data_IF_303493182362
#
_entry.id   IF_303493182362
#
_cell.length_a   1.000
_cell.length_b   1.000
_cell.length_c   1.000
_cell.angle_alpha   90.00
_cell.angle_beta   90.00
_cell.angle_gamma   90.00
#
_symmetry.space_group_name_H-M   'P 1'
#
loop_
_entity.id
_entity.type
_entity.pdbx_description
1 polymer ?
#
# COMPACT_ATOMS: atom_id res chain seq x y z
N UNK A 1 14.52 3.68 -3.20
CA UNK A 1 13.77 3.07 -2.47
C UNK A 1 12.75 3.68 -2.72
N UNK A 2 11.32 2.64 -3.51
CA UNK A 2 10.33 2.96 -4.12
C UNK A 2 9.26 3.71 -2.91
N UNK A 3 8.92 4.32 -3.32
CA UNK A 3 7.49 5.19 -2.27
C UNK A 3 5.77 4.42 -2.92
N UNK A 4 5.07 3.69 -2.32
CA UNK A 4 3.83 3.30 -2.85
C UNK A 4 2.99 3.80 -1.49
N UNK A 5 2.24 4.70 -2.21
CA UNK A 5 0.98 5.71 -1.71
C UNK A 5 -0.75 4.86 -1.60
N UNK A 6 -1.33 4.70 -0.83
CA UNK A 6 -2.30 3.90 -0.64
C UNK A 6 -3.40 4.96 -0.33
N UNK A 7 -4.47 4.36 -0.98
CA UNK A 7 -5.58 5.58 -1.18
C UNK A 7 -6.77 4.67 -0.89
N UNK A 8 -7.71 4.98 0.39
CA UNK A 8 -9.09 4.36 0.28
C UNK A 8 -10.47 5.65 -0.81
N UNK A 9 -10.66 5.49 -2.01
CA UNK A 9 -11.58 5.99 -2.58
C UNK A 9 -13.00 5.73 -2.31
N UNK A 10 -13.90 6.82 -3.22
CA UNK A 10 -15.10 6.02 -3.09
C UNK A 10 -15.60 6.55 -4.89
N UNK A 11 -14.80 7.39 -5.41
CA UNK A 11 -14.53 7.60 -6.66
C UNK A 11 -13.36 7.38 -7.59
N UNK A 12 -13.61 6.80 -8.15
CA UNK A 12 -11.98 6.52 -9.07
C UNK A 12 -11.74 7.91 -10.44
N UNK A 13 -10.88 8.59 -10.33
CA UNK A 13 -10.92 9.63 -11.25
C UNK A 13 -9.50 10.07 -10.46
N UNK A 14 -8.91 11.05 -11.49
CA UNK A 14 -7.92 11.60 -11.28
C UNK A 14 -7.76 12.81 -11.09
N UNK A 15 -9.03 13.94 -10.55
CA UNK A 15 -9.11 14.93 -10.27
C UNK A 15 -9.51 14.55 -8.44
N UNK A 16 -10.47 13.50 -8.40
CA UNK A 16 -10.66 13.38 -7.13
C UNK A 16 -9.44 12.53 -6.20
N UNK A 17 -8.35 12.27 -7.17
CA UNK A 17 -7.01 11.71 -6.63
C UNK A 17 -6.35 12.95 -6.27
N UNK A 18 -6.18 14.22 -7.42
CA UNK A 18 -5.45 14.87 -6.79
C UNK A 18 -6.05 15.91 -5.61
N UNK A 19 -7.25 16.12 -5.77
CA UNK A 19 -7.65 16.85 -4.67
C UNK A 19 -7.47 16.49 -3.37
N UNK A 20 -7.86 15.12 -2.91
CA UNK A 20 -7.82 14.11 -1.37
C UNK A 20 -6.34 13.59 -1.35
N UNK A 21 -5.60 13.67 -2.21
CA UNK A 21 -4.48 11.90 -1.73
C UNK A 21 -3.47 12.13 -0.95
N UNK A 22 -3.36 13.72 -0.15
CA UNK A 22 -2.71 13.80 0.82
C UNK A 22 -3.14 13.97 2.29
N UNK A 23 -4.71 13.76 2.26
CA UNK A 23 -5.37 13.88 3.62
C UNK A 23 -5.31 12.63 3.62
N UNK A 24 -5.55 11.53 2.86
CA UNK A 24 -6.07 10.44 3.03
C UNK A 24 -5.48 9.27 2.50
N UNK A 25 -3.97 9.53 2.07
CA UNK A 25 -3.23 8.61 1.80
C UNK A 25 -2.35 7.89 3.12
N UNK A 26 -1.32 6.50 3.14
CA UNK A 26 -0.46 6.41 3.86
C UNK A 26 0.71 6.04 2.90
N UNK A 27 1.59 5.91 3.03
CA UNK A 27 3.16 5.74 2.15
C UNK A 27 3.77 4.68 2.64
N UNK A 28 4.09 3.59 2.28
CA UNK A 28 5.08 2.49 2.52
C UNK A 28 6.21 2.61 1.30
N UNK A 29 7.26 2.38 1.92
CA UNK A 29 8.58 2.37 1.07
C UNK A 29 9.16 1.04 1.45
N UNK A 30 9.45 0.76 0.04
CA UNK A 30 9.62 -0.62 -0.50
C UNK A 30 11.00 -1.27 -1.41
N UNK A 31 11.44 -1.81 -1.46
CA UNK A 31 12.50 -2.15 -2.66
C UNK A 31 12.06 -2.06 -4.37
N UNK A 32 11.00 -2.52 -4.14
CA UNK A 32 10.63 -2.99 -5.64
C UNK A 32 9.12 -3.44 -5.80
N UNK A 33 8.25 -3.21 -7.08
CA UNK A 33 7.19 -4.01 -7.30
C UNK A 33 6.85 -5.18 -6.50
N UNK A 34 7.88 -5.81 -6.68
CA UNK A 34 7.52 -7.59 -5.97
C UNK A 34 7.50 -7.53 -4.79
N UNK A 35 8.06 -6.64 -4.49
CA UNK A 35 7.73 -6.67 -2.46
C UNK A 35 6.42 -6.25 -1.92
N UNK A 36 5.74 -5.03 -2.96
CA UNK A 36 4.21 -4.63 -2.87
C UNK A 36 3.28 -5.92 -3.22
N UNK A 37 3.64 -6.59 -4.47
CA UNK A 37 2.95 -7.50 -4.62
C UNK A 37 2.70 -9.04 -3.29
N UNK A 38 4.32 -9.32 -2.86
CA UNK A 38 4.24 -9.76 -1.64
C UNK A 38 3.58 -9.54 -0.73
N UNK A 39 3.85 -8.21 -0.17
CA UNK A 39 3.44 -7.54 1.31
C UNK A 39 1.28 -7.80 0.67
N UNK A 40 1.07 -7.67 -0.55
CA UNK A 40 -0.24 -7.42 -0.74
C UNK A 40 -1.03 -9.07 -0.42
N UNK A 41 -0.02 -9.72 -0.87
CA UNK A 41 -0.54 -11.11 -1.07
C UNK A 41 -0.43 -12.06 0.30
N UNK A 42 0.66 -11.18 1.20
CA UNK A 42 0.76 -12.01 2.52
C UNK A 42 -0.92 -11.59 3.20
N UNK A 43 -0.78 -9.76 2.62
CA UNK A 43 -2.63 -9.60 3.33
C UNK A 43 -3.85 -9.81 2.77
N UNK A 44 -3.74 -11.09 1.73
CA UNK A 44 -4.40 -11.37 0.77
C UNK A 44 -5.34 -10.62 -0.18
N UNK A 45 -4.51 -10.11 -1.04
CA UNK A 45 -4.92 -9.27 -1.89
C UNK A 45 -4.07 -9.07 -2.91
N UNK A 46 -4.87 -8.93 -4.14
CA UNK A 46 -3.70 -8.71 -5.62
C UNK A 46 -3.85 -7.64 -6.22
N UNK A 47 -2.72 -6.81 -7.02
CA UNK A 47 -2.79 -5.58 -7.60
C UNK A 47 -3.46 -6.24 -8.65
N UNK A 48 -3.85 -5.28 -9.15
CA UNK A 48 -4.93 -5.31 -10.45
C UNK A 48 -4.64 -4.07 -11.33
N UNK A 49 -3.94 -4.20 -12.61
CA UNK A 49 -3.62 -2.43 -12.95
C UNK A 49 -4.41 -1.82 -13.33
N UNK A 50 -4.13 -0.45 -13.73
CA UNK A 50 -5.69 0.31 -13.77
C UNK A 50 -5.07 1.10 -14.49
N UNK A 51 -5.90 1.15 -15.64
CA UNK A 51 -6.30 3.00 -16.93
C UNK A 51 -5.34 4.56 -16.41
N UNK A 52 -5.78 4.51 -15.04
CA UNK A 52 -5.27 5.74 -14.57
C UNK A 52 -4.56 6.39 -15.09
N UNK A 53 -4.39 7.06 -15.67
CA UNK A 53 -2.70 8.20 -16.51
C UNK A 53 -3.09 9.65 -15.61
N UNK A 54 -1.98 10.32 -16.04
CA UNK A 54 -1.67 11.84 -15.92
C UNK A 54 -1.99 12.46 -14.29
N UNK A 55 -1.48 11.51 -13.12
CA UNK A 55 -1.45 12.14 -12.06
C UNK A 55 -0.34 12.33 -11.60
N UNK A 56 -0.23 13.82 -11.52
CA UNK A 56 1.20 14.27 -11.28
C UNK A 56 1.94 13.72 -10.28
N UNK A 57 3.68 13.70 -10.34
CA UNK A 57 4.14 13.07 -9.34
C UNK A 57 3.99 11.66 -9.27
N UNK A 58 3.38 10.77 -10.31
CA UNK A 58 3.17 9.37 -9.99
C UNK A 58 3.26 8.79 -11.21
N UNK A 59 4.05 7.94 -11.07
CA UNK A 59 4.47 6.63 -12.13
C UNK A 59 3.84 5.48 -12.83
N UNK A 60 2.92 5.09 -11.36
CA UNK A 60 1.77 3.98 -12.33
C UNK A 60 0.93 3.82 -11.16
N UNK A 61 -0.16 3.42 -11.54
CA UNK A 61 -1.66 3.66 -10.63
C UNK A 61 -1.46 1.56 -10.94
N UNK A 62 -1.91 1.35 -9.74
CA UNK A 62 -3.24 -0.48 -9.36
C UNK A 62 -4.27 0.08 -8.54
N UNK A 63 -5.09 -0.77 -8.31
CA UNK A 63 -6.19 -1.56 -7.59
C UNK A 63 -6.11 -2.51 -7.06
N UNK A 64 -6.34 -2.33 -5.71
CA UNK A 64 -6.25 -3.53 -5.11
C UNK A 64 -7.63 -4.62 -5.22
N UNK A 65 -7.67 -5.71 -5.56
CA UNK A 65 -9.25 -6.58 -6.12
C UNK A 65 -10.00 -6.98 -5.18
N UNK A 66 -9.40 -6.90 -3.60
CA UNK A 66 -10.43 -7.53 -2.51
C UNK A 66 -10.29 -6.33 -1.20
N UNK A 67 -10.86 -6.89 -0.34
CA UNK A 67 -10.67 -6.40 0.89
C UNK A 67 -9.18 -7.46 1.93
N UNK A 68 -7.98 -6.39 2.21
CA UNK A 68 -6.64 -6.75 2.61
C UNK A 68 -7.89 -7.25 4.09
N UNK A 69 -6.79 -8.46 5.14
CA UNK A 69 -6.98 -8.94 6.65
C UNK A 69 -5.70 -8.35 6.96
N UNK A 70 -6.46 -7.00 7.70
CA UNK A 70 -5.17 -6.86 8.94
C UNK A 70 -5.16 -7.85 9.66
N UNK A 71 -3.89 -7.50 10.56
CA UNK A 71 -3.20 -8.59 11.54
C UNK A 71 -4.14 -7.93 12.62
N UNK A 72 -3.79 -8.67 13.82
CA UNK A 72 -3.97 -8.14 15.19
C UNK A 72 -2.72 -8.05 15.61
N UNK A 73 -2.84 -6.98 16.94
CA UNK A 73 -1.77 -6.94 17.66
C UNK A 73 -0.77 -8.01 18.11
N UNK A 74 -0.96 -9.20 18.13
CA UNK A 74 -0.52 -10.31 18.74
C UNK A 74 0.28 -10.88 17.53
N UNK A 75 0.07 -10.87 16.07
CA UNK A 75 0.53 -11.45 15.30
C UNK A 75 0.89 -10.53 14.15
N UNK A 76 1.26 -9.54 14.35
CA UNK A 76 2.15 -8.47 13.01
C UNK A 76 3.64 -8.40 13.74
N UNK A 77 4.15 -8.77 14.78
CA UNK A 77 6.10 -9.11 14.66
C UNK A 77 5.69 -10.27 14.22
N UNK A 78 4.88 -11.47 14.43
CA UNK A 78 5.17 -12.54 13.61
C UNK A 78 5.24 -12.54 12.07
N UNK A 79 3.88 -11.70 11.51
CA UNK A 79 3.77 -11.62 10.33
C UNK A 79 4.55 -10.96 9.54
N UNK A 80 5.58 -9.70 10.73
CA UNK A 80 6.72 -8.95 10.12
C UNK A 80 7.78 -9.51 10.00
N UNK A 81 8.35 -10.29 10.69
CA UNK A 81 8.98 -11.38 10.65
C UNK A 81 9.07 -12.63 9.46
N UNK A 82 8.09 -13.09 8.74
CA UNK A 82 7.57 -13.59 7.48
C UNK A 82 7.71 -13.09 6.88
N UNK A 83 7.75 -11.79 6.63
CA UNK A 83 7.85 -10.54 5.51
C UNK A 83 9.65 -10.32 5.26
N UNK A 84 10.22 -10.31 6.02
CA UNK A 84 11.51 -10.32 5.88
C UNK A 84 11.75 -11.24 5.45
N UNK A 85 11.62 -12.46 6.20
CA UNK A 85 12.21 -13.86 5.14
C UNK A 85 11.89 -14.30 4.10
N UNK A 86 10.47 -13.64 3.58
CA UNK A 86 10.39 -13.90 2.36
C UNK A 86 10.81 -12.36 1.37
N UNK A 87 11.21 -11.51 1.96
CA UNK A 87 11.58 -10.44 0.73
C UNK A 87 12.95 -10.40 0.77
N UNK A 88 13.43 -11.08 2.09
CA UNK A 88 15.12 -10.92 1.90
C UNK A 88 15.65 -9.99 3.04
N UNK A 89 14.83 -8.92 3.60
CA UNK A 89 15.51 -7.68 3.91
C UNK A 89 15.61 -8.32 5.53
N UNK A 90 16.52 -7.15 6.08
CA UNK A 90 16.82 -7.51 7.56
C UNK A 90 16.13 -6.34 8.54
N UNK A 91 15.86 -6.96 9.29
CA UNK A 91 15.10 -6.16 10.59
C UNK A 91 15.45 -4.81 10.31
N UNK A 92 14.64 -3.86 10.46
CA UNK A 92 14.80 -2.46 10.58
C UNK A 92 13.53 -1.95 11.65
N UNK A 93 13.65 -1.33 12.44
CA UNK A 93 12.21 -0.59 13.55
C UNK A 93 11.66 0.17 12.55
N UNK A 94 12.05 1.02 11.80
CA UNK A 94 11.43 1.84 10.89
C UNK A 94 10.67 1.33 9.85
N UNK A 95 10.93 0.35 9.66
CA UNK A 95 10.07 -0.62 8.40
C UNK A 95 8.77 -1.33 9.38
N UNK A 96 9.07 -1.66 10.56
CA UNK A 96 8.37 -2.12 11.60
C UNK A 96 7.21 -1.63 11.62
N UNK A 97 7.55 -0.13 12.21
CA UNK A 97 6.80 1.02 12.61
C UNK A 97 6.01 1.22 11.15
N UNK A 98 6.29 1.61 10.22
CA UNK A 98 5.81 1.56 8.93
C UNK A 98 4.62 0.48 8.73
N UNK A 99 4.87 -0.46 8.68
CA UNK A 99 4.13 -1.54 8.92
C UNK A 99 3.09 -1.94 9.50
N UNK A 100 3.37 -1.33 11.14
CA UNK A 100 2.58 -1.11 11.82
C UNK A 100 1.28 0.36 11.91
N UNK A 101 1.67 1.15 11.07
CA UNK A 101 0.89 2.15 10.54
C UNK A 101 0.08 1.74 9.88
N UNK A 102 0.45 1.28 8.70
CA UNK A 102 0.11 0.45 7.44
C UNK A 102 -1.23 -0.63 7.82
N UNK A 103 -0.96 -1.65 8.50
CA UNK A 103 -2.07 -2.04 9.27
C UNK A 103 -3.32 -1.79 9.88
N UNK A 104 -3.16 -0.90 10.27
CA UNK A 104 -4.22 -0.18 11.44
C UNK A 104 -4.65 0.81 9.83
N UNK A 105 -4.23 1.40 8.96
CA UNK A 105 -4.79 2.42 7.80
C UNK A 105 -5.50 1.01 7.12
N UNK A 106 -5.53 -0.16 6.93
CA UNK A 106 -5.81 -1.31 6.19
C UNK A 106 -7.45 -1.06 6.64
N UNK A 107 -7.88 -0.56 7.75
CA UNK A 107 -9.41 -0.58 8.09
C UNK A 107 -9.99 0.19 7.44
N UNK A 108 -9.43 1.63 7.27
CA UNK A 108 -9.88 3.16 6.62
C UNK A 108 -9.91 2.69 4.76
N UNK A 109 -8.42 1.27 4.41
CA UNK A 109 -8.47 1.57 3.07
C UNK A 109 -9.76 0.63 2.65
N UNK A 110 -9.87 -0.56 3.07
CA UNK A 110 -11.01 -1.26 3.27
C UNK A 110 -12.72 -0.90 3.31
N UNK A 111 -12.53 0.34 3.86
CA UNK A 111 -13.91 1.35 3.71
C UNK A 111 -14.28 2.10 2.24
N UNK A 112 -12.97 2.42 1.48
CA UNK A 112 -13.43 2.66 0.33
C UNK A 112 -13.84 1.89 -0.88
N UNK A 113 -14.65 2.01 -1.38
CA UNK A 113 -15.22 1.26 -2.71
C UNK A 113 -14.09 1.29 -3.57
N UNK A 114 -13.07 2.07 -3.74
CA UNK A 114 -12.00 1.71 -4.70
C UNK A 114 -10.38 1.55 -3.21
N UNK A 115 -9.32 0.82 -3.49
CA UNK A 115 -8.69 0.63 -3.14
C UNK A 115 -7.36 1.36 -4.07
N UNK A 116 -6.51 2.16 -3.99
CA UNK A 116 -6.08 2.49 -5.43
C UNK A 116 -4.24 2.67 -4.44
N UNK A 117 -3.64 2.25 -5.10
CA UNK A 117 -1.99 1.99 -4.99
C UNK A 117 -1.35 3.17 -6.11
N UNK A 118 -0.33 3.77 -6.13
CA UNK A 118 -0.07 4.71 -6.87
C UNK A 118 1.90 4.77 -6.21
N UNK A 119 2.73 4.33 -7.65
CA UNK A 119 3.92 4.57 -7.31
C UNK A 119 4.58 6.32 -7.35
N UNK A 120 4.81 6.33 -6.46
CA UNK A 120 5.28 7.70 -6.70
C UNK A 120 6.79 8.14 -7.27
N UNK A 121 6.66 9.41 -7.89
CA UNK A 121 8.21 9.03 -8.95
C UNK A 121 9.31 9.48 -8.13
N UNK A 122 10.48 9.25 -7.99
CA UNK A 122 11.62 9.86 -7.54
C UNK A 122 11.75 11.57 -8.24
N UNK A 123 11.41 12.35 -7.45
CA UNK A 123 11.81 13.62 -7.65
C UNK A 123 13.30 14.22 -7.45
#
# INVERSE_FOLDING_TARGET
>A
MIKFSFLPLKKLSTAHIEEHRFDIEEVISLNSVEELKLLLGMFGAALSANELNNIADVSQVWTIDKKLKPQNEVSIDSFYNQWLAKSKRENDFGEFCQLVSFNSFITALNKGKFKVVMELAEQ
#
